data_IF_757269772750
#
_entry.id   IF_757269772750
#
_cell.length_a   1.000
_cell.length_b   1.000
_cell.length_c   1.000
_cell.angle_alpha   90.00
_cell.angle_beta   90.00
_cell.angle_gamma   90.00
#
_symmetry.space_group_name_H-M   'P 1'
#
loop_
_entity.id
_entity.type
_entity.pdbx_description
1 polymer ?
#
# COMPACT_ATOMS: atom_id res chain seq x y z
N UNK A 1 28.06 57.74 -18.64
CA UNK A 1 27.88 57.52 -16.97
C UNK A 1 27.56 56.00 -16.99
N UNK A 2 28.13 54.83 -17.71
CA UNK A 2 27.56 53.82 -17.50
C UNK A 2 27.34 52.95 -15.97
N UNK A 3 26.37 52.41 -15.96
CA UNK A 3 26.43 51.93 -14.01
C UNK A 3 27.57 50.92 -14.05
N UNK A 4 27.70 50.78 -12.80
CA UNK A 4 28.29 49.68 -11.85
C UNK A 4 28.25 48.31 -12.71
N UNK A 5 27.41 47.97 -13.01
CA UNK A 5 27.07 46.67 -13.77
C UNK A 5 27.83 46.54 -15.60
N UNK A 6 29.10 47.16 -15.57
CA UNK A 6 29.86 47.67 -16.50
C UNK A 6 29.50 45.82 -17.40
N UNK A 7 29.05 46.11 -18.65
CA UNK A 7 28.51 45.22 -19.34
C UNK A 7 30.48 44.51 -19.62
N UNK A 8 30.00 42.83 -19.59
CA UNK A 8 31.82 41.90 -19.28
C UNK A 8 31.82 42.57 -21.33
N UNK A 9 32.73 42.90 -20.94
CA UNK A 9 33.60 43.31 -22.43
C UNK A 9 34.58 41.61 -22.72
N UNK A 10 33.48 41.05 -23.19
CA UNK A 10 33.65 39.56 -23.96
C UNK A 10 34.60 40.30 -25.41
N UNK A 11 35.80 40.66 -25.17
CA UNK A 11 36.82 40.59 -26.20
C UNK A 11 36.51 39.32 -27.40
N UNK A 12 35.80 39.10 -28.15
CA UNK A 12 35.56 38.31 -28.74
C UNK A 12 36.64 37.50 -29.50
N UNK A 13 38.36 38.00 -28.90
CA UNK A 13 39.78 37.81 -29.42
C UNK A 13 40.50 38.11 -28.48
N UNK A 14 39.84 37.13 -27.39
CA UNK A 14 41.51 36.59 -26.84
C UNK A 14 40.92 34.85 -27.02
N UNK A 15 41.62 34.32 -27.29
CA UNK A 15 41.01 32.88 -28.32
C UNK A 15 41.36 31.64 -26.38
N UNK A 16 41.51 30.72 -27.20
CA UNK A 16 41.33 29.21 -26.30
C UNK A 16 39.66 29.36 -26.15
N UNK A 17 38.77 28.38 -26.68
CA UNK A 17 38.42 27.72 -26.49
C UNK A 17 39.44 26.53 -27.65
N UNK A 18 40.28 26.15 -26.89
CA UNK A 18 40.98 24.79 -27.65
C UNK A 18 40.15 24.10 -27.87
N UNK A 19 40.45 23.21 -29.18
CA UNK A 19 39.76 22.13 -29.32
C UNK A 19 40.36 21.01 -28.29
N UNK A 20 41.56 21.22 -27.69
CA UNK A 20 41.89 20.38 -26.66
C UNK A 20 40.87 20.53 -25.35
N UNK A 21 39.63 21.37 -25.20
CA UNK A 21 39.05 21.57 -24.77
C UNK A 21 37.48 20.38 -24.88
N UNK A 22 37.24 20.22 -25.91
CA UNK A 22 36.40 19.02 -26.30
C UNK A 22 36.46 18.01 -25.48
N UNK A 23 35.19 17.75 -24.91
CA UNK A 23 35.08 16.59 -24.36
C UNK A 23 35.29 15.80 -25.37
N UNK A 24 36.42 14.55 -24.94
CA UNK A 24 36.56 13.47 -25.00
C UNK A 24 35.94 12.00 -26.00
N UNK A 25 36.10 11.19 -26.57
CA UNK A 25 35.32 10.50 -26.53
C UNK A 25 34.97 9.48 -25.43
N UNK A 26 36.31 9.29 -24.61
CA UNK A 26 36.35 8.85 -22.96
C UNK A 26 35.12 9.41 -22.30
N UNK A 27 35.01 10.77 -22.22
CA UNK A 27 34.20 11.60 -21.34
C UNK A 27 32.74 11.44 -21.88
N UNK A 28 32.30 11.11 -23.05
CA UNK A 28 31.22 10.22 -23.21
C UNK A 28 30.94 8.94 -23.08
N UNK A 29 31.85 8.21 -23.35
CA UNK A 29 31.69 6.77 -23.02
C UNK A 29 30.84 6.52 -21.76
N UNK A 30 31.65 7.77 -20.94
CA UNK A 30 31.52 7.58 -18.97
C UNK A 30 30.33 8.07 -18.78
N UNK A 31 29.59 9.32 -19.47
CA UNK A 31 28.31 9.71 -19.34
C UNK A 31 27.49 8.87 -20.00
N UNK A 32 27.65 8.08 -21.07
CA UNK A 32 26.78 7.57 -21.25
C UNK A 32 26.47 6.22 -20.59
N UNK A 33 27.55 5.36 -19.97
CA UNK A 33 27.88 4.57 -18.69
C UNK A 33 27.10 5.26 -17.82
N UNK A 34 27.01 5.96 -17.22
CA UNK A 34 26.22 6.70 -16.04
C UNK A 34 24.80 6.71 -16.74
N UNK A 35 24.19 7.38 -17.70
CA UNK A 35 23.06 7.07 -18.01
C UNK A 35 22.34 5.95 -18.37
N UNK A 36 23.02 4.56 -18.27
CA UNK A 36 22.63 3.12 -18.19
C UNK A 36 22.38 2.71 -17.21
N UNK A 37 23.60 2.84 -16.36
CA UNK A 37 23.56 2.95 -14.80
C UNK A 37 22.15 3.19 -13.98
N UNK A 38 21.86 4.91 -14.76
CA UNK A 38 20.36 5.61 -14.11
C UNK A 38 19.06 4.95 -15.04
N UNK A 39 19.55 4.35 -15.93
CA UNK A 39 17.98 3.79 -16.50
C UNK A 39 17.92 2.02 -15.83
N UNK A 40 19.02 1.51 -15.66
CA UNK A 40 19.31 -0.21 -14.48
C UNK A 40 18.19 0.60 -13.58
N UNK A 41 18.80 1.62 -12.45
CA UNK A 41 18.29 2.03 -11.69
C UNK A 41 16.75 2.41 -11.41
N UNK A 42 16.41 2.91 -12.72
CA UNK A 42 14.71 3.65 -12.79
C UNK A 42 14.16 1.96 -12.78
N UNK A 43 14.01 1.15 -13.66
CA UNK A 43 14.19 0.01 -13.65
C UNK A 43 13.52 -0.87 -12.49
N UNK A 44 14.65 -1.21 -11.88
CA UNK A 44 15.15 -1.96 -10.31
C UNK A 44 14.02 -0.87 -9.54
N UNK A 45 13.97 0.02 -9.68
CA UNK A 45 12.59 1.19 -8.66
C UNK A 45 11.47 0.95 -9.04
N UNK A 46 10.99 0.64 -9.97
CA UNK A 46 9.53 0.10 -10.72
C UNK A 46 9.22 -1.07 -10.62
N UNK A 47 10.10 -1.92 -10.56
CA UNK A 47 9.75 -3.55 -10.60
C UNK A 47 9.20 -3.68 -8.77
N UNK A 48 10.34 -2.70 -8.21
CA UNK A 48 10.04 -2.74 -6.67
C UNK A 48 8.75 -1.59 -6.32
N UNK A 49 8.33 -0.94 -6.97
CA UNK A 49 6.98 0.06 -6.97
C UNK A 49 5.94 -0.96 -6.80
N UNK A 50 6.12 -1.62 -8.29
CA UNK A 50 5.09 -2.58 -8.81
C UNK A 50 4.54 -3.56 -7.23
N UNK A 51 5.97 -4.66 -7.01
CA UNK A 51 5.75 -5.69 -6.24
C UNK A 51 4.85 -5.26 -4.85
N UNK A 52 5.53 -3.64 -4.28
CA UNK A 52 5.33 -2.82 -3.22
C UNK A 52 3.59 -2.93 -3.05
N UNK A 53 3.10 -2.46 -4.32
CA UNK A 53 2.10 -2.03 -4.71
C UNK A 53 0.90 -3.41 -4.50
N UNK A 54 1.29 -4.38 -4.92
CA UNK A 54 0.59 -5.74 -5.03
C UNK A 54 0.57 -6.58 -3.56
N UNK A 55 1.21 -6.59 -2.93
CA UNK A 55 1.95 -7.01 -2.01
C UNK A 55 0.52 -6.22 -0.82
N UNK A 56 0.26 -4.80 -0.93
CA UNK A 56 -0.40 -3.77 -0.11
C UNK A 56 -2.15 -4.17 -0.44
N UNK A 57 -2.04 -4.30 -2.03
CA UNK A 57 -3.16 -4.84 -2.27
C UNK A 57 -3.63 -6.23 -1.89
N UNK A 58 -2.82 -7.49 -1.81
CA UNK A 58 -2.85 -8.80 -1.28
C UNK A 58 -3.38 -8.47 0.22
N UNK A 59 -2.63 -7.69 1.21
CA UNK A 59 -2.31 -7.45 2.63
C UNK A 59 -4.31 -6.63 2.51
N UNK A 60 -4.55 -5.69 1.48
CA UNK A 60 -6.06 -5.12 2.27
C UNK A 60 -7.24 -6.33 1.83
N UNK A 61 -7.18 -7.12 0.82
CA UNK A 61 -7.77 -8.28 0.58
C UNK A 61 -7.89 -9.11 1.55
N UNK A 62 -6.90 -9.62 1.74
CA UNK A 62 -6.75 -10.31 3.17
C UNK A 62 -7.29 -10.31 4.43
N UNK A 63 -7.34 -8.75 5.17
CA UNK A 63 -7.97 -8.14 5.71
C UNK A 63 -9.56 -7.70 5.67
N UNK A 64 -10.07 -7.42 4.21
CA UNK A 64 -11.39 -7.67 3.94
C UNK A 64 -11.92 -9.08 4.58
N UNK A 65 -11.22 -10.19 3.74
CA UNK A 65 -11.93 -11.68 4.13
C UNK A 65 -11.74 -11.88 5.53
N UNK A 66 -10.42 -11.78 6.43
CA UNK A 66 -10.56 -12.19 7.78
C UNK A 66 -11.31 -11.27 8.86
N UNK A 67 -12.20 -9.90 8.23
CA UNK A 67 -13.26 -9.33 9.00
C UNK A 67 -14.19 -9.87 8.32
N UNK A 68 -14.88 -10.45 7.04
CA UNK A 68 -15.66 -10.95 7.08
C UNK A 68 -15.92 -12.72 7.67
N UNK A 69 -14.99 -12.95 7.56
CA UNK A 69 -14.67 -14.79 8.86
C UNK A 69 -14.75 -14.09 9.67
N UNK A 70 -14.22 -13.33 10.88
CA UNK A 70 -14.41 -12.72 11.85
C UNK A 70 -16.03 -12.73 12.24
N UNK A 71 -16.92 -11.63 10.94
CA UNK A 71 -18.27 -11.44 11.67
C UNK A 71 -19.03 -12.92 11.52
N UNK A 72 -18.84 -13.65 10.43
CA UNK A 72 -19.34 -14.71 10.23
C UNK A 72 -19.34 -15.35 11.31
N UNK A 73 -18.35 -15.76 11.97
CA UNK A 73 -18.24 -16.22 12.85
C UNK A 73 -18.96 -15.50 14.60
N UNK A 74 -18.60 -14.35 14.63
CA UNK A 74 -19.58 -13.80 15.37
C UNK A 74 -21.08 -13.77 15.50
N UNK A 75 -21.62 -13.83 14.31
CA UNK A 75 -22.73 -14.31 13.89
C UNK A 75 -23.41 -16.00 14.14
N UNK A 76 -22.60 -16.56 13.32
CA UNK A 76 -23.09 -17.75 13.57
C UNK A 76 -22.93 -18.55 15.04
N UNK A 77 -22.61 -17.99 15.78
CA UNK A 77 -22.00 -18.00 17.34
C UNK A 77 -23.28 -17.75 17.86
N UNK A 78 -24.39 -16.15 17.26
CA UNK A 78 -24.68 -16.07 18.40
C UNK A 78 -26.80 -17.14 17.49
N UNK A 79 -26.10 -17.50 16.57
CA UNK A 79 -27.40 -18.14 16.32
C UNK A 79 -27.16 -19.72 17.32
N UNK A 80 -26.76 -19.93 17.75
CA UNK A 80 -26.39 -21.19 18.45
C UNK A 80 -27.02 -21.10 20.48
N UNK A 81 -26.70 -19.68 20.65
CA UNK A 81 -26.89 -19.21 22.21
C UNK A 81 -28.72 -19.41 21.73
N UNK A 82 -29.05 -18.59 20.95
CA UNK A 82 -30.99 -18.56 21.14
C UNK A 82 -31.67 -19.84 20.98
N UNK A 83 -31.12 -21.38 20.52
CA UNK A 83 -31.42 -22.46 20.35
C UNK A 83 -31.03 -23.66 21.44
N UNK A 84 -30.68 -22.81 22.34
CA UNK A 84 -30.11 -23.88 23.71
C UNK A 84 -30.94 -23.52 25.29
N UNK A 85 -31.87 -22.49 24.76
CA UNK A 85 -32.25 -21.71 26.14
C UNK A 85 -34.01 -21.91 25.87
N UNK A 86 -34.14 -22.55 24.58
CA UNK A 86 -35.75 -22.91 24.30
C UNK A 86 -36.15 -24.36 24.75
N UNK A 87 -34.98 -25.28 25.46
CA UNK A 87 -35.10 -26.62 25.44
C UNK A 87 -35.14 -27.12 27.17
N UNK A 88 -34.96 -25.87 27.64
CA UNK A 88 -35.01 -26.25 29.51
C UNK A 88 -36.13 -25.94 30.10
N UNK A 89 -36.49 -24.98 29.21
CA UNK A 89 -38.31 -24.18 29.96
C UNK A 89 -39.37 -25.67 29.81
N UNK A 90 -39.13 -26.64 29.22
CA UNK A 90 -40.11 -27.56 28.80
C UNK A 90 -40.16 -28.97 29.77
N UNK A 91 -39.45 -28.56 30.75
CA UNK A 91 -39.66 -29.98 31.70
C UNK A 91 -40.05 -29.67 33.29
N UNK A 92 -40.91 -28.50 33.32
CA UNK A 92 -41.99 -28.69 34.67
C UNK A 92 -42.78 -29.26 34.82
N UNK A 93 -42.95 -30.05 36.22
CA UNK A 93 -44.09 -30.49 36.06
C UNK A 93 -45.02 -29.86 36.46
N UNK A 94 -46.14 -29.52 35.52
CA UNK A 94 -47.42 -29.27 36.05
C UNK A 94 -48.22 -30.08 37.04
N UNK A 95 -48.49 -29.15 37.94
CA UNK A 95 -48.91 -29.54 39.31
C UNK A 95 -50.30 -29.35 38.92
N UNK A 96 -51.09 -30.18 38.05
CA UNK A 96 -52.76 -29.38 38.17
C UNK A 96 -53.54 -30.78 37.77
N UNK A 97 -53.51 -31.69 39.08
CA UNK A 97 -54.55 -32.20 38.63
C UNK A 97 -55.95 -32.19 40.63
N UNK A 98 -56.57 -31.32 40.51
CA UNK A 98 -58.02 -31.69 40.68
C UNK A 98 -57.79 -32.95 41.71
N UNK A 99 -59.21 -32.49 42.77
CA UNK A 99 -59.97 -33.23 42.97
C UNK A 99 -61.19 -32.34 43.85
N UNK A 100 -61.95 -32.15 42.66
CA UNK A 100 -63.71 -32.63 42.89
C UNK A 100 -64.38 -32.47 44.51
N UNK A 101 -65.14 -31.66 43.91
CA UNK A 101 -66.72 -31.52 44.50
C UNK A 101 -67.08 -33.00 45.49
N UNK A 102 -66.75 -32.43 46.49
CA UNK A 102 -67.95 -33.32 47.54
C UNK A 102 -68.50 -33.10 48.61
N UNK A 103 -70.53 -32.61 48.58
CA UNK A 103 -71.42 -33.01 49.38
C UNK A 103 -71.34 -31.39 49.88
#
# INVERSE_FOLDING_TARGET
MSGPNGDPNISSEEGIINDDDEFGEEEYAAVNSMLDQINSYLDDLEERNDALNGKLHELLESNREARRDFRAQLAGSQTQEEHRDVEEESTLPSKQDQDKENN
#
